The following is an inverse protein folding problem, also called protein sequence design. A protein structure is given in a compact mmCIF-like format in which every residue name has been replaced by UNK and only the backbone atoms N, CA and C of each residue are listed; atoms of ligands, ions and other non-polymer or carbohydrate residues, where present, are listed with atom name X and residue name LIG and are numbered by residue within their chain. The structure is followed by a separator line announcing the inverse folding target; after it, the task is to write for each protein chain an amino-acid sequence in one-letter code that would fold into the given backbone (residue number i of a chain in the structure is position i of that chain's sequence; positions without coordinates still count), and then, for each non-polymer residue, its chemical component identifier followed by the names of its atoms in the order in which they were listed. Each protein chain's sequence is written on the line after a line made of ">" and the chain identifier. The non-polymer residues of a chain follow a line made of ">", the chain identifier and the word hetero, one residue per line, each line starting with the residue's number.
data_IF_419094905444
#
_entry.id   IF_419094905444
#
_cell.length_a   1.000
_cell.length_b   1.000
_cell.length_c   1.000
_cell.angle_alpha   90.00
_cell.angle_beta   90.00
_cell.angle_gamma   90.00
#
_symmetry.space_group_name_H-M   'P 1'
#
loop_
_entity.id
_entity.type
_entity.pdbx_description
1 polymer ?
#
# COMPACT_ATOMS: atom_id res chain seq x y z
N UNK A 1 -2.39 -23.27 -9.83
CA UNK A 1 -1.50 -22.33 -9.91
C UNK A 1 -2.12 -21.43 -8.63
N UNK A 2 -1.51 -20.84 -7.53
CA UNK A 2 -1.62 -19.60 -6.87
C UNK A 2 -2.00 -18.86 -7.44
N UNK A 3 -3.36 -18.51 -7.07
CA UNK A 3 -4.02 -17.13 -7.27
C UNK A 3 -3.20 -15.82 -6.79
N UNK A 4 -3.33 -14.66 -7.71
CA UNK A 4 -2.15 -13.28 -6.89
C UNK A 4 -2.58 -13.22 -5.27
N UNK A 5 -3.74 -13.46 -5.04
CA UNK A 5 -4.19 -13.34 -3.82
C UNK A 5 -3.68 -13.77 -2.32
N UNK A 6 -3.96 -14.99 -3.22
CA UNK A 6 -3.08 -16.04 -2.31
C UNK A 6 -1.36 -15.62 -2.15
N UNK A 7 -0.80 -15.37 -3.00
CA UNK A 7 0.51 -14.94 -2.77
C UNK A 7 0.84 -13.75 -2.43
N UNK A 8 -0.18 -12.68 -2.37
CA UNK A 8 -0.33 -11.29 -2.01
C UNK A 8 -0.31 -11.71 -0.23
N UNK A 9 -0.83 -12.67 0.36
CA UNK A 9 -1.16 -13.09 1.83
C UNK A 9 -0.60 -13.97 2.29
N UNK A 10 0.75 -14.64 1.25
CA UNK A 10 1.66 -15.80 1.59
C UNK A 10 2.93 -15.01 1.70
N UNK A 11 2.99 -13.45 1.01
CA UNK A 11 4.16 -13.01 1.53
C UNK A 11 4.22 -11.66 1.89
N UNK A 12 2.95 -11.08 2.61
CA UNK A 12 2.33 -10.28 4.00
C UNK A 12 3.04 -11.52 5.32
N UNK A 13 2.79 -12.67 5.03
CA UNK A 13 3.19 -13.44 6.43
C UNK A 13 4.35 -13.77 6.42
N UNK A 14 5.04 -14.07 5.10
CA UNK A 14 6.38 -14.24 4.61
C UNK A 14 7.02 -13.33 5.43
N UNK A 15 6.92 -12.13 4.85
CA UNK A 15 7.64 -10.64 4.42
C UNK A 15 7.84 -10.24 6.10
N UNK A 16 6.41 -10.45 7.12
CA UNK A 16 6.62 -10.06 8.16
C UNK A 16 7.24 -11.17 9.45
N UNK A 17 7.48 -12.28 8.80
CA UNK A 17 8.53 -13.47 9.75
C UNK A 17 9.96 -13.71 9.03
N UNK A 18 10.31 -13.16 7.82
CA UNK A 18 11.14 -13.56 7.70
C UNK A 18 12.41 -12.64 7.42
N UNK A 19 11.82 -11.32 7.28
CA UNK A 19 13.15 -10.42 7.91
C UNK A 19 13.06 -10.42 9.77
N UNK A 20 14.33 -10.94 9.93
CA UNK A 20 15.34 -11.19 11.33
C UNK A 20 14.58 -10.00 12.19
N UNK A 21 14.88 -9.53 13.20
CA UNK A 21 14.89 -8.87 14.71
C UNK A 21 14.80 -7.24 14.02
N UNK A 22 16.35 -7.43 13.30
CA UNK A 22 16.19 -5.49 12.86
C UNK A 22 15.43 -5.34 11.64
N UNK A 23 14.99 -6.46 10.80
CA UNK A 23 13.90 -5.84 9.81
C UNK A 23 12.35 -5.72 10.64
N UNK A 24 12.15 -6.30 11.81
CA UNK A 24 11.12 -6.36 12.59
C UNK A 24 11.06 -4.98 13.53
N UNK A 25 12.22 -4.31 13.87
CA UNK A 25 12.28 -3.08 14.69
C UNK A 25 12.53 -2.06 13.07
N UNK A 26 13.02 -2.23 12.45
CA UNK A 26 12.49 -1.04 10.91
C UNK A 26 11.58 -0.75 10.49
N UNK A 27 10.53 -1.78 10.50
CA UNK A 27 9.18 -1.51 10.16
C UNK A 27 8.32 -1.21 11.50
N UNK A 28 9.06 -1.53 12.37
CA UNK A 28 8.19 -0.77 13.63
C UNK A 28 8.44 0.98 13.51
N UNK A 29 9.56 1.29 13.68
CA UNK A 29 10.21 2.64 13.38
C UNK A 29 9.03 3.10 12.26
N UNK A 30 9.42 2.53 11.22
CA UNK A 30 8.47 3.17 10.09
C UNK A 30 7.06 3.47 10.77
N UNK A 31 6.56 2.05 10.86
CA UNK A 31 4.74 2.74 11.44
C UNK A 31 4.69 3.81 11.92
N UNK A 32 5.38 3.87 13.23
CA UNK A 32 5.20 5.04 14.22
C UNK A 32 5.39 6.54 13.55
N UNK A 33 5.99 6.52 12.36
CA UNK A 33 6.57 7.54 11.79
C UNK A 33 5.43 8.04 11.46
N UNK A 34 4.72 7.08 10.50
CA UNK A 34 3.93 7.10 9.96
C UNK A 34 2.07 7.99 10.36
N UNK A 35 2.41 7.03 12.07
CA UNK A 35 1.14 7.08 12.70
C UNK A 35 1.12 8.79 13.23
N UNK A 36 2.84 9.29 12.98
CA UNK A 36 3.03 10.77 13.79
C UNK A 36 2.24 11.61 12.60
N UNK A 37 2.38 11.46 11.41
CA UNK A 37 1.76 11.82 10.21
C UNK A 37 0.39 12.13 10.52
N UNK A 38 -0.27 10.40 10.17
CA UNK A 38 -1.62 10.39 10.61
C UNK A 38 -2.14 11.49 11.46
N UNK A 39 -1.76 11.01 12.65
CA UNK A 39 -1.85 12.58 13.81
C UNK A 39 -1.96 13.62 13.45
N UNK A 40 -1.35 14.04 12.49
CA UNK A 40 -0.80 15.48 12.01
C UNK A 40 -2.58 15.28 11.14
N UNK A 41 -3.24 14.51 10.63
CA UNK A 41 -3.88 14.82 9.17
C UNK A 41 -5.41 15.00 9.81
N UNK A 42 -5.09 14.01 11.21
CA UNK A 42 -6.27 13.82 12.00
C UNK A 42 -6.52 15.05 12.84
N UNK A 43 -5.89 15.89 13.10
CA UNK A 43 -5.89 17.34 13.72
C UNK A 43 -5.67 18.95 12.71
N UNK A 44 -5.64 18.78 11.43
CA UNK A 44 -6.02 19.19 10.60
C UNK A 44 -6.90 19.82 9.83
N UNK A 45 -7.72 20.80 10.45
CA UNK A 45 -9.09 21.61 10.27
C UNK A 45 -9.44 21.23 8.31
N UNK A 46 -8.27 21.48 7.60
CA UNK A 46 -8.62 20.79 6.09
C UNK A 46 -9.35 19.65 6.16
N UNK A 47 -9.29 18.89 6.98
CA UNK A 47 -9.77 17.75 6.58
C UNK A 47 -11.11 17.07 7.70
N UNK A 48 -11.50 18.19 8.16
CA UNK A 48 -12.44 17.87 9.89
C UNK A 48 -13.63 17.44 8.87
N UNK A 49 -14.37 17.46 7.38
CA UNK A 49 -15.63 17.20 6.98
C UNK A 49 -15.01 15.95 6.03
N UNK A 50 -14.08 15.02 6.17
CA UNK A 50 -13.85 14.08 5.62
C UNK A 50 -14.31 12.41 6.64
N UNK A 51 -15.48 12.06 6.11
CA UNK A 51 -15.96 10.98 6.52
C UNK A 51 -15.07 9.59 6.69
N UNK A 52 -15.05 9.08 7.94
CA UNK A 52 -13.97 8.00 8.42
C UNK A 52 -12.42 8.39 8.03
N UNK A 53 -12.08 9.46 8.34
CA UNK A 53 -10.69 9.99 7.90
C UNK A 53 -9.65 9.04 8.77
N UNK A 54 -10.00 8.39 10.12
CA UNK A 54 -9.31 7.55 10.55
C UNK A 54 -8.82 6.84 10.38
N UNK A 55 -9.92 5.73 9.75
CA UNK A 55 -10.71 4.55 9.12
C UNK A 55 -9.00 4.85 7.68
N UNK A 56 -9.28 5.63 6.86
CA UNK A 56 -8.60 5.76 5.58
C UNK A 56 -7.25 5.93 6.13
N UNK A 57 -7.15 6.81 6.86
CA UNK A 57 -5.49 6.78 7.66
C UNK A 57 -4.84 5.41 7.68
N UNK A 58 -5.98 4.52 8.24
CA UNK A 58 -5.38 3.44 8.83
C UNK A 58 -4.95 2.54 7.38
N UNK A 59 -5.76 2.72 6.38
CA UNK A 59 -5.95 1.67 5.51
C UNK A 59 -4.54 1.93 3.91
N UNK A 60 -4.34 3.87 3.96
CA UNK A 60 -3.05 4.27 3.38
C UNK A 60 -2.29 3.95 3.97
N UNK A 61 -1.83 4.12 5.38
CA UNK A 61 -0.52 3.40 5.98
C UNK A 61 -0.61 2.69 5.49
N UNK A 62 -1.31 1.57 5.61
CA UNK A 62 -1.10 0.02 5.38
C UNK A 62 -0.64 -0.51 3.57
N UNK A 63 -0.92 0.32 3.14
CA UNK A 63 -0.76 0.51 1.67
C UNK A 63 0.51 0.81 1.18
N UNK A 64 0.83 1.86 1.95
CA UNK A 64 2.03 3.06 1.53
C UNK A 64 2.92 1.77 2.05
N UNK A 65 2.81 1.08 3.39
CA UNK A 65 4.36 0.44 3.89
C UNK A 65 4.52 -0.81 2.69
N UNK A 66 3.28 -1.32 2.01
CA UNK A 66 3.43 -2.21 1.22
C UNK A 66 4.30 -2.09 -0.20
N UNK A 67 4.52 -0.44 -0.12
CA UNK A 67 4.85 -0.19 -1.74
C UNK A 67 6.58 0.24 -1.42
N UNK A 68 6.89 1.06 -0.08
CA UNK A 68 7.95 1.82 0.45
C UNK A 68 8.50 0.51 0.98
N UNK A 69 9.29 -0.49 -0.03
CA UNK A 69 10.14 -1.56 -0.33
C UNK A 69 11.84 -1.55 -0.02
N UNK A 70 12.24 0.25 -0.28
CA UNK A 70 13.60 0.12 -0.40
C UNK A 70 13.62 0.42 1.34
N UNK A 71 12.83 0.53 2.33
CA UNK A 71 12.91 1.08 3.67
C UNK A 71 13.75 3.13 3.56
N UNK A 72 13.45 3.66 2.20
CA UNK A 72 14.12 5.05 2.38
C UNK A 72 12.83 5.73 3.44
N UNK A 73 11.47 5.97 3.59
CA UNK A 73 10.75 6.47 3.95
C UNK A 73 9.53 7.16 2.89
N UNK A 74 10.64 6.60 1.75
CA UNK A 74 9.95 7.65 0.22
C UNK A 74 9.73 6.44 -0.90
N UNK A 75 8.44 6.96 -2.00
CA UNK A 75 8.31 5.71 -2.90
C UNK A 75 9.54 6.90 -4.31
N UNK A 76 10.28 6.38 -4.39
CA UNK A 76 11.40 6.55 -5.56
C UNK A 76 10.30 5.59 -6.90
N UNK A 77 10.68 6.25 -8.04
CA UNK A 77 10.76 5.40 -9.12
C UNK A 77 10.36 4.00 -9.35
N UNK A 78 11.80 3.97 -8.80
CA UNK A 78 11.83 1.62 -8.72
C UNK A 78 10.45 1.46 -7.76
N UNK A 79 10.36 1.89 -6.94
CA UNK A 79 9.27 1.14 -5.70
C UNK A 79 7.93 1.07 -7.06
N UNK A 80 7.95 2.92 -6.99
CA UNK A 80 6.77 2.75 -8.15
C UNK A 80 6.16 2.20 -9.42
N UNK A 81 7.48 1.48 -9.96
CA UNK A 81 7.28 0.37 -10.89
C UNK A 81 7.27 -0.89 -10.36
N UNK A 82 7.98 -1.00 -9.34
CA UNK A 82 7.69 -2.50 -8.95
C UNK A 82 6.37 -2.85 -8.49
N UNK A 83 5.60 -1.83 -7.85
CA UNK A 83 4.47 -1.65 -7.42
C UNK A 83 3.34 -1.96 -8.66
N UNK A 84 3.74 -1.00 -9.80
CA UNK A 84 3.36 -1.38 -10.50
C UNK A 84 2.67 -2.79 -11.69
N UNK A 85 4.47 -3.24 -11.12
CA UNK A 85 3.79 -4.59 -12.22
C UNK A 85 3.43 -6.07 -11.37
N UNK A 86 3.81 -5.44 -10.04
CA UNK A 86 3.22 -7.19 -9.13
C UNK A 86 1.56 -6.73 -9.47
N UNK A 87 0.97 -5.64 -10.00
CA UNK A 87 -0.29 -5.40 -9.75
C UNK A 87 -0.97 -5.81 -11.72
N UNK A 88 0.05 -5.87 -12.07
CA UNK A 88 -0.11 -6.51 -13.78
C UNK A 88 -0.16 -5.40 -14.97
N UNK A 89 0.10 -3.54 -13.95
CA UNK A 89 0.22 -2.76 -15.05
C UNK A 89 1.72 -2.19 -15.22
N UNK A 90 2.52 -2.82 -15.78
CA UNK A 90 4.20 -2.43 -16.07
C UNK A 90 3.69 -0.99 -16.75
N UNK A 91 4.38 -0.17 -16.39
CA UNK A 91 4.46 1.38 -17.12
C UNK A 91 6.11 1.32 -17.75
N UNK A 92 6.06 2.61 -18.76
CA UNK A 92 7.05 3.09 -19.26
C UNK A 92 7.31 4.23 -17.69
N UNK A 93 9.25 3.61 -17.88
CA UNK A 93 9.66 5.31 -16.93
C UNK A 93 9.23 6.29 -17.52
N UNK A 94 8.41 7.27 -18.81
CA UNK A 94 7.65 8.33 -19.05
C UNK A 94 7.09 8.41 -18.19
N UNK A 95 5.89 7.41 -18.31
CA UNK A 95 4.69 7.80 -17.79
C UNK A 95 5.02 7.35 -15.89
N UNK A 96 6.22 6.22 -15.37
CA UNK A 96 6.17 6.54 -14.46
C UNK A 96 6.56 8.25 -14.08
N UNK A 97 7.45 8.87 -14.95
CA UNK A 97 7.49 10.05 -13.75
C UNK A 97 6.77 10.98 -14.37
N UNK A 98 5.74 10.91 -14.68
CA UNK A 98 4.00 11.58 -14.89
C UNK A 98 3.61 11.28 -14.06
N UNK A 99 3.63 10.10 -13.40
CA UNK A 99 2.96 9.52 -12.18
C UNK A 99 3.26 10.27 -11.30
N UNK A 100 4.53 10.37 -11.41
CA UNK A 100 5.05 10.73 -9.80
C UNK A 100 5.16 12.27 -9.60
N UNK A 101 5.35 12.94 -10.84
CA UNK A 101 5.07 14.79 -10.84
C UNK A 101 3.61 14.94 -10.92
N UNK A 102 2.18 14.29 -10.92
CA UNK A 102 1.18 14.25 -10.86
C UNK A 102 0.68 14.30 -9.28
N UNK A 103 1.33 13.44 -8.80
CA UNK A 103 1.25 13.17 -6.88
C UNK A 103 1.76 13.94 -6.33
N UNK A 104 3.29 14.44 -6.60
CA UNK A 104 3.72 15.82 -5.73
C UNK A 104 3.93 16.90 -6.08
N UNK A 105 3.15 16.86 -7.54
CA UNK A 105 2.98 18.47 -8.30
C UNK A 105 4.27 19.17 -8.67
N UNK A 106 5.15 18.81 -8.45
CA UNK A 106 6.56 19.55 -8.77
C UNK A 106 7.64 18.25 -10.03
N UNK A 107 7.70 18.30 -11.28
CA UNK A 107 8.75 17.44 -11.83
C UNK A 107 9.90 17.41 -11.37
N UNK A 108 10.42 18.40 -10.28
CA UNK A 108 11.93 18.14 -9.85
C UNK A 108 11.99 17.58 -8.58
N UNK A 109 11.02 16.56 -8.35
CA UNK A 109 11.15 15.71 -7.12
C UNK A 109 10.90 14.69 -7.37
N UNK A 110 12.21 13.77 -7.46
CA UNK A 110 11.78 11.94 -7.87
C UNK A 110 11.55 10.88 -6.67
N UNK A 111 10.58 11.40 -5.75
CA UNK A 111 10.25 10.63 -4.46
C UNK A 111 8.90 11.49 -4.41
N UNK A 112 7.45 9.91 -3.75
CA UNK A 112 6.34 10.20 -3.02
C UNK A 112 6.81 9.93 -1.65
N UNK A 113 6.59 10.87 -0.64
CA UNK A 113 6.52 10.96 0.79
C UNK A 113 4.91 10.62 0.75
N UNK A 114 4.80 10.04 2.19
CA UNK A 114 3.62 9.89 2.81
C UNK A 114 3.01 10.86 2.76
N UNK A 115 2.99 12.38 3.24
CA UNK A 115 2.17 13.32 2.80
C UNK A 115 1.48 13.48 1.26
N UNK A 116 2.59 13.46 0.44
CA UNK A 116 2.45 13.62 -0.88
C UNK A 116 1.41 12.24 -1.31
N UNK A 117 1.48 11.24 -0.88
CA UNK A 117 0.74 10.12 -0.94
C UNK A 117 -0.99 10.01 -0.56
N UNK A 118 -0.96 10.73 1.00
CA UNK A 118 -2.31 11.11 1.60
C UNK A 118 -3.09 12.59 1.33
N UNK A 119 -2.30 13.20 0.61
CA UNK A 119 -2.69 14.61 -0.08
C UNK A 119 -3.24 14.25 -1.59
N UNK A 120 -3.07 13.13 -2.19
CA UNK A 120 -3.82 12.42 -3.55
C UNK A 120 -4.46 11.73 -3.13
N UNK A 121 -4.28 10.48 -2.14
CA UNK A 121 -5.58 10.03 -1.85
C UNK A 121 -7.20 10.65 -1.37
N UNK A 122 -6.75 11.51 -0.47
CA UNK A 122 -7.92 12.75 0.29
C UNK A 122 -7.94 13.93 -1.04
N UNK A 123 -7.61 14.29 -1.72
CA UNK A 123 -7.45 15.25 -2.45
C UNK A 123 -8.64 15.12 -3.13
N UNK A 124 -9.29 15.82 -3.90
CA UNK A 124 -10.64 16.12 -5.15
C UNK A 124 -9.75 15.63 -6.63
N UNK A 125 -8.75 15.83 -6.64
CA UNK A 125 -8.00 15.52 -7.76
C UNK A 125 -7.62 14.18 -8.04
N UNK A 126 -8.25 13.34 -9.67
CA UNK A 126 -8.06 12.04 -9.60
C UNK A 126 -7.14 11.98 -10.55
N UNK A 127 -5.44 11.47 -9.54
CA UNK A 127 -4.76 11.41 -10.10
C UNK A 127 -4.74 9.93 -11.10
N UNK A 128 -3.69 9.43 -11.66
CA UNK A 128 -4.04 8.33 -12.50
C UNK A 128 -3.45 6.84 -10.92
N UNK A 129 -2.19 7.43 -10.23
CA UNK A 129 -1.86 6.47 -9.22
C UNK A 129 -3.20 6.50 -8.51
N UNK A 130 -3.77 6.97 -8.02
CA UNK A 130 -5.08 7.34 -7.15
C UNK A 130 -6.10 6.54 -7.61
N UNK A 131 -6.36 6.50 -9.17
CA UNK A 131 -7.58 5.64 -10.14
C UNK A 131 -6.98 3.92 -9.72
N UNK A 132 -5.76 3.63 -10.05
CA UNK A 132 -5.30 2.15 -10.04
C UNK A 132 -5.62 1.89 -8.53
N UNK A 133 -5.78 2.66 -7.23
CA UNK A 133 -5.34 2.16 -6.36
C UNK A 133 -6.78 1.70 -5.54
N UNK A 134 -7.57 2.70 -5.81
CA UNK A 134 -9.23 2.58 -5.79
C UNK A 134 -9.84 1.65 -6.54
N UNK A 135 -9.53 1.24 -7.61
CA UNK A 135 -9.52 0.31 -8.79
C UNK A 135 -9.43 -1.07 -8.22
N UNK A 136 -8.31 -1.14 -7.68
CA UNK A 136 -7.56 -2.61 -6.87
C UNK A 136 -8.20 -2.70 -5.19
N UNK A 137 -9.01 -1.74 -4.63
CA UNK A 137 -9.90 -2.30 -3.35
C UNK A 137 -11.46 -2.66 -3.72
N UNK A 138 -11.94 -1.65 -4.70
CA UNK A 138 -13.67 -2.30 -5.01
C UNK A 138 -13.51 -4.04 -5.74
N UNK A 139 -12.55 -4.18 -6.32
CA UNK A 139 -12.11 -5.53 -7.12
C UNK A 139 -12.45 -6.74 -5.45
N UNK A 140 -12.06 -5.97 -4.26
CA UNK A 140 -11.52 -7.35 -3.09
C UNK A 140 -13.07 -7.34 -2.34
N UNK A 141 -13.99 -6.31 -2.27
CA UNK A 141 -15.15 -6.41 -1.33
C UNK A 141 -15.94 -7.67 -1.98
N UNK A 142 -15.85 -7.88 -3.27
CA UNK A 142 -17.39 -9.11 -3.77
C UNK A 142 -17.02 -10.35 -2.96
N UNK A 143 -15.74 -10.26 -3.23
CA UNK A 143 -15.11 -12.01 -2.40
C UNK A 143 -15.59 -12.48 -1.04
N UNK A 144 -15.30 -11.66 0.24
CA UNK A 144 -15.61 -11.87 1.08
C UNK A 144 -16.80 -12.51 1.56
N UNK A 145 -16.98 -13.55 1.46
CA UNK A 145 -17.77 -14.74 1.98
C UNK A 145 -17.22 -15.49 2.52
N UNK A 146 -17.35 -15.79 4.09
CA UNK A 146 -16.53 -16.38 5.00
C UNK A 146 -16.52 -17.86 4.64
N UNK A 147 -15.27 -18.24 4.47
CA UNK A 147 -14.77 -20.18 4.37
C UNK A 147 -13.73 -20.04 5.04
N UNK A 148 -14.39 -20.88 6.52
CA UNK A 148 -14.01 -21.56 7.44
C UNK A 148 -12.67 -22.56 7.31
N UNK A 149 -11.53 -22.36 8.26
CA UNK A 149 -10.14 -22.79 8.30
C UNK A 149 -10.34 -24.36 7.51
N UNK A 150 -9.76 -24.72 6.47
CA UNK A 150 -9.89 -26.31 5.87
C UNK A 150 -9.16 -26.79 7.02
N UNK A 151 -10.21 -28.39 6.68
CA UNK A 151 -9.35 -29.27 7.24
C UNK A 151 -8.42 -29.92 7.30
N UNK A 152 -7.57 -30.14 8.48
CA UNK A 152 -5.87 -31.36 8.25
C UNK A 152 -6.28 -32.48 7.92
N UNK A 153 -5.76 -32.50 6.46
CA UNK A 153 -5.76 -33.89 6.08
C UNK A 153 -4.86 -34.55 7.01
N UNK A 154 -5.25 -35.56 7.71
CA UNK A 154 -4.44 -36.88 8.10
C UNK A 154 -3.54 -37.69 6.99
N UNK A 155 -2.94 -38.69 7.72
CA UNK A 155 -1.88 -39.54 7.45
C UNK A 155 -3.07 -40.66 6.32
N UNK A 156 -4.53 -40.74 7.09
CA UNK A 156 -5.48 -42.10 6.89
C UNK A 156 -5.65 -41.67 5.56
N UNK A 157 -5.63 -40.60 5.00
CA UNK A 157 -6.50 -39.83 3.61
C UNK A 157 -5.61 -39.95 2.35
N UNK A 158 -4.10 -41.22 2.66
CA UNK A 158 -3.83 -41.56 1.57
C UNK A 158 -3.77 -43.24 1.36
N UNK A 159 -3.80 -43.38 -0.35
CA UNK A 159 -4.36 -44.65 -0.72
C UNK A 159 -3.49 -45.86 -0.33
#
# INVERSE_FOLDING_TARGET
>A
ALNSSLRLLLFLKYWFFTGGKAFGLLKSQQEEKLNGINEAFLTDPKYEGEEDLASKLEMFKKKYMEFDLNDKGEIDIMGLKRMLEKLGLAKTHLELKKMMAEVVGSSSKDTISYNDFLNMMLGKRNAILKLILMFEGMAKEEEQKEVGPPRRKTFSDLP
#
